data_IF_956242090263
#
_entry.id   IF_956242090263
#
_cell.length_a   1.000
_cell.length_b   1.000
_cell.length_c   1.000
_cell.angle_alpha   90.00
_cell.angle_beta   90.00
_cell.angle_gamma   90.00
#
_symmetry.space_group_name_H-M   'P 1'
#
loop_
_entity.id
_entity.type
_entity.pdbx_description
1 polymer ?
#
# COMPACT_ATOMS: atom_id res chain seq x y z
N UNK A 1 -37.22 -32.26 26.91
CA UNK A 1 -38.53 -32.89 27.22
C UNK A 1 -40.08 -32.48 26.44
N UNK A 2 -40.62 -33.11 25.81
CA UNK A 2 -41.82 -32.78 24.85
C UNK A 2 -42.29 -31.58 24.94
N UNK A 3 -42.67 -30.01 24.81
CA UNK A 3 -43.25 -29.39 25.46
C UNK A 3 -44.72 -29.21 25.73
N UNK A 4 -45.35 -30.10 25.10
CA UNK A 4 -46.76 -30.67 24.36
C UNK A 4 -47.01 -31.93 26.09
N UNK A 5 -46.10 -32.53 26.07
CA UNK A 5 -46.62 -33.49 27.24
C UNK A 5 -46.19 -33.07 28.55
N UNK A 6 -45.18 -32.11 28.72
CA UNK A 6 -45.15 -31.00 29.76
C UNK A 6 -46.37 -30.20 30.02
N UNK A 7 -47.28 -30.15 29.28
CA UNK A 7 -48.00 -29.13 29.58
C UNK A 7 -49.81 -29.84 29.65
N UNK A 8 -49.22 -31.13 29.08
CA UNK A 8 -50.45 -32.31 29.52
C UNK A 8 -50.46 -32.71 30.90
N UNK A 9 -49.17 -33.13 31.72
CA UNK A 9 -49.02 -33.64 32.64
C UNK A 9 -49.40 -32.20 33.64
N UNK A 10 -49.42 -31.20 33.35
CA UNK A 10 -49.41 -30.14 34.57
C UNK A 10 -51.14 -29.64 34.16
N UNK A 11 -51.68 -29.60 33.30
CA UNK A 11 -53.28 -30.16 32.78
C UNK A 11 -53.90 -31.23 33.82
N UNK A 12 -53.16 -32.39 33.40
CA UNK A 12 -53.32 -33.50 34.36
C UNK A 12 -53.48 -33.43 35.93
N UNK A 13 -52.51 -32.51 36.40
CA UNK A 13 -52.10 -32.31 37.70
C UNK A 13 -53.14 -31.32 38.11
N UNK A 14 -53.14 -30.33 37.74
CA UNK A 14 -53.95 -29.31 37.50
C UNK A 14 -56.05 -29.66 37.97
N UNK A 15 -56.03 -31.30 37.36
CA UNK A 15 -57.32 -31.80 37.50
C UNK A 15 -57.78 -33.01 38.35
N UNK A 16 -56.40 -33.21 39.07
CA UNK A 16 -56.20 -34.24 40.00
C UNK A 16 -56.84 -34.06 41.28
N UNK A 17 -58.13 -34.31 41.73
CA UNK A 17 -58.94 -34.60 42.73
C UNK A 17 -58.21 -34.58 43.80
N UNK A 18 -57.02 -35.47 43.96
CA UNK A 18 -55.94 -36.39 45.11
C UNK A 18 -55.31 -34.86 45.56
N UNK A 19 -54.39 -34.44 44.22
CA UNK A 19 -53.41 -33.24 44.70
C UNK A 19 -54.28 -31.53 45.03
N UNK A 20 -55.28 -31.72 44.17
CA UNK A 20 -56.15 -30.41 44.84
C UNK A 20 -56.90 -30.54 46.27
N UNK A 21 -56.99 -31.62 46.80
CA UNK A 21 -57.55 -32.01 48.43
C UNK A 21 -55.98 -31.84 49.11
N UNK A 22 -54.78 -32.64 48.98
CA UNK A 22 -53.97 -32.60 49.32
C UNK A 22 -52.59 -30.93 49.76
N UNK A 23 -53.33 -29.93 48.52
CA UNK A 23 -53.11 -28.44 48.30
C UNK A 23 -53.98 -27.86 49.39
N UNK A 24 -55.26 -27.91 48.91
CA UNK A 24 -56.26 -27.57 50.22
C UNK A 24 -55.62 -27.59 51.63
N UNK A 25 -55.51 -29.33 52.12
CA UNK A 25 -55.11 -29.35 53.15
C UNK A 25 -53.92 -28.55 54.19
N UNK A 26 -53.11 -28.12 52.83
CA UNK A 26 -51.78 -27.48 53.28
C UNK A 26 -51.89 -25.95 53.49
N UNK A 27 -53.58 -25.62 53.09
CA UNK A 27 -53.36 -23.79 52.48
C UNK A 27 -54.63 -23.69 53.44
N UNK A 28 -55.44 -24.59 53.65
CA UNK A 28 -56.26 -24.09 54.57
C UNK A 28 -55.88 -23.40 56.40
N UNK A 29 -54.90 -23.32 56.37
CA UNK A 29 -54.58 -22.39 57.92
C UNK A 29 -53.92 -21.58 57.56
N UNK A 30 -52.84 -21.14 56.56
CA UNK A 30 -51.88 -20.13 56.82
C UNK A 30 -52.79 -18.86 55.74
N UNK A 31 -52.40 -17.38 57.13
CA UNK A 31 -53.11 -16.21 56.57
C UNK A 31 -51.84 -15.90 55.22
N UNK A 32 -52.40 -15.90 53.98
CA UNK A 32 -51.72 -15.40 53.08
C UNK A 32 -51.79 -13.67 53.05
N UNK A 33 -50.03 -13.30 52.96
CA UNK A 33 -50.35 -11.62 52.98
C UNK A 33 -51.27 -11.35 51.46
N UNK A 34 -51.84 -10.42 51.10
CA UNK A 34 -53.04 -9.74 50.19
C UNK A 34 -51.63 -9.55 49.16
N UNK A 35 -50.41 -9.33 49.44
CA UNK A 35 -50.06 -9.32 48.11
C UNK A 35 -49.27 -10.59 47.51
N UNK A 36 -49.15 -11.18 48.34
CA UNK A 36 -49.12 -12.77 47.77
C UNK A 36 -50.50 -13.71 47.14
N UNK A 37 -51.29 -13.28 47.43
CA UNK A 37 -52.17 -13.57 46.98
C UNK A 37 -52.37 -14.12 45.41
N UNK A 38 -52.65 -15.17 44.85
CA UNK A 38 -53.01 -15.32 43.78
C UNK A 38 -53.62 -14.44 42.75
N UNK A 39 -54.70 -13.84 42.91
CA UNK A 39 -55.06 -12.47 42.44
C UNK A 39 -54.26 -11.65 42.40
N UNK A 40 -53.70 -10.93 43.22
CA UNK A 40 -52.69 -9.86 43.26
C UNK A 40 -51.63 -10.20 42.14
N UNK A 41 -51.00 -11.36 42.57
CA UNK A 41 -49.95 -11.70 41.40
C UNK A 41 -50.70 -12.20 40.25
N UNK A 42 -51.84 -12.88 39.70
CA UNK A 42 -52.23 -12.46 38.50
C UNK A 42 -52.15 -10.64 37.84
N UNK A 43 -53.03 -10.29 38.60
CA UNK A 43 -53.17 -8.84 38.43
C UNK A 43 -51.98 -7.50 38.43
N UNK A 44 -50.97 -8.09 38.69
CA UNK A 44 -49.75 -7.54 38.47
C UNK A 44 -49.13 -8.29 37.06
N UNK A 45 -49.17 -9.27 37.21
CA UNK A 45 -48.75 -9.51 35.62
C UNK A 45 -49.51 -9.29 34.58
N UNK A 46 -50.85 -9.21 34.72
CA UNK A 46 -51.49 -8.49 34.30
C UNK A 46 -51.15 -6.77 33.94
N UNK A 47 -51.30 -6.36 34.44
CA UNK A 47 -50.51 -4.68 34.53
C UNK A 47 -49.68 -4.92 33.53
N UNK A 48 -48.68 -5.84 33.86
CA UNK A 48 -47.66 -5.60 32.81
C UNK A 48 -47.92 -6.17 30.63
N UNK A 49 -49.11 -6.60 30.92
CA UNK A 49 -49.72 -6.63 29.22
C UNK A 49 -50.69 -5.21 28.98
N UNK A 50 -51.36 -4.75 30.03
CA UNK A 50 -52.33 -4.09 29.97
C UNK A 50 -51.86 -2.38 30.04
N UNK A 51 -50.73 -2.25 30.60
CA UNK A 51 -50.33 -0.78 31.09
C UNK A 51 -49.38 -0.37 29.54
N UNK A 52 -49.85 0.76 28.84
CA UNK A 52 -49.28 1.29 28.15
C UNK A 52 -47.56 1.09 28.01
N UNK A 53 -46.74 1.08 29.75
CA UNK A 53 -45.96 1.60 30.00
C UNK A 53 -44.70 1.02 29.12
N UNK A 54 -44.56 -0.24 28.63
CA UNK A 54 -43.92 -0.84 27.70
C UNK A 54 -44.23 -0.54 26.58
N UNK A 55 -44.98 -0.18 25.60
CA UNK A 55 -45.31 0.60 24.20
C UNK A 55 -44.74 1.93 24.54
N UNK A 56 -44.70 2.40 25.57
CA UNK A 56 -44.17 3.83 26.34
C UNK A 56 -42.79 3.69 25.93
N UNK A 57 -41.90 2.64 26.69
CA UNK A 57 -40.66 2.56 27.32
C UNK A 57 -39.92 2.72 25.81
N UNK A 58 -40.21 1.97 24.81
CA UNK A 58 -39.21 1.88 23.87
C UNK A 58 -39.49 3.63 23.25
N UNK A 59 -40.13 3.98 22.78
CA UNK A 59 -40.70 5.71 23.01
C UNK A 59 -39.58 6.86 23.37
N UNK A 60 -39.95 6.37 24.84
CA UNK A 60 -39.43 7.12 25.90
C UNK A 60 -37.94 6.63 25.83
N UNK A 61 -37.18 5.66 25.96
CA UNK A 61 -36.13 5.24 26.14
C UNK A 61 -35.15 5.50 24.67
N UNK A 62 -35.92 5.44 23.65
CA UNK A 62 -35.02 5.42 22.11
C UNK A 62 -35.28 6.33 21.20
N UNK A 63 -36.33 7.09 21.33
CA UNK A 63 -37.06 8.53 20.62
C UNK A 63 -37.28 9.64 21.06
N UNK A 64 -37.48 10.00 22.67
CA UNK A 64 -37.59 10.96 23.27
C UNK A 64 -36.59 11.85 24.04
N UNK A 65 -36.25 12.44 22.78
CA UNK A 65 -34.70 13.03 23.49
C UNK A 65 -33.25 12.29 22.43
N UNK A 66 -33.55 11.46 21.64
CA UNK A 66 -32.77 10.68 20.41
C UNK A 66 -32.95 11.04 19.01
N UNK A 67 -33.60 12.32 18.90
CA UNK A 67 -33.89 12.39 17.54
C UNK A 67 -32.47 12.96 17.11
N UNK A 68 -32.20 12.07 15.60
CA UNK A 68 -30.87 12.56 14.85
C UNK A 68 -31.46 13.76 13.86
N UNK A 69 -31.02 14.95 14.68
CA UNK A 69 -30.81 16.01 13.93
C UNK A 69 -31.52 17.33 14.69
N UNK A 70 -31.04 17.26 16.10
CA UNK A 70 -31.05 18.65 16.91
C UNK A 70 -30.14 18.52 17.48
N UNK A 71 -28.95 19.24 17.37
CA UNK A 71 -28.24 19.88 18.07
C UNK A 71 -28.96 20.53 18.77
N UNK A 72 -28.88 20.91 19.86
CA UNK A 72 -29.27 21.57 20.76
C UNK A 72 -29.37 22.72 20.52
N UNK A 73 -31.10 22.68 19.34
CA UNK A 73 -31.06 24.70 19.15
C UNK A 73 -30.93 25.38 20.00
N UNK A 74 -30.14 26.42 19.91
CA UNK A 74 -29.89 27.34 21.78
C UNK A 74 -31.25 27.53 21.91
N UNK A 75 -32.53 27.77 21.12
CA UNK A 75 -33.05 28.53 20.91
C UNK A 75 -34.55 27.00 21.85
N UNK A 76 -34.21 26.00 21.14
CA UNK A 76 -35.26 25.23 22.26
C UNK A 76 -34.49 24.93 23.63
N UNK A 77 -33.33 25.01 23.94
CA UNK A 77 -32.42 25.10 25.52
C UNK A 77 -32.98 26.11 26.03
N UNK A 78 -33.26 27.22 25.91
CA UNK A 78 -33.01 28.42 26.00
C UNK A 78 -34.75 28.63 26.70
N UNK A 79 -35.93 28.16 25.70
CA UNK A 79 -37.21 27.59 26.08
C UNK A 79 -37.06 26.28 27.12
N UNK A 80 -36.58 25.28 27.50
CA UNK A 80 -36.93 24.42 28.25
C UNK A 80 -36.42 25.16 29.71
N UNK A 81 -35.34 25.51 29.74
CA UNK A 81 -34.70 26.54 31.03
C UNK A 81 -35.86 28.04 31.35
N UNK A 82 -36.26 28.67 30.66
CA UNK A 82 -37.45 29.40 30.18
C UNK A 82 -38.39 29.01 30.99
N UNK A 83 -39.47 27.83 31.02
CA UNK A 83 -40.60 27.16 30.96
C UNK A 83 -40.29 26.61 32.55
N UNK A 84 -38.58 25.97 32.70
CA UNK A 84 -38.58 25.55 34.08
C UNK A 84 -38.13 26.62 34.63
N UNK A 85 -37.73 28.15 34.72
CA UNK A 85 -37.67 29.10 35.83
C UNK A 85 -39.06 29.59 35.70
N UNK A 86 -40.11 29.68 35.05
CA UNK A 86 -41.52 30.15 35.01
C UNK A 86 -41.96 29.06 35.78
N UNK A 87 -41.71 27.79 36.35
CA UNK A 87 -42.63 26.65 36.83
C UNK A 87 -42.91 27.36 38.21
N UNK A 88 -44.21 27.26 38.51
CA UNK A 88 -44.41 27.38 39.74
C UNK A 88 -43.62 26.84 41.26
N UNK A 89 -43.83 25.09 40.55
CA UNK A 89 -43.06 24.04 41.80
C UNK A 89 -41.97 25.08 41.91
N UNK A 90 -40.79 25.33 40.87
CA UNK A 90 -39.23 25.96 41.21
C UNK A 90 -39.37 27.05 41.79
N UNK A 91 -40.60 27.99 41.38
CA UNK A 91 -40.64 29.47 42.32
C UNK A 91 -41.07 29.01 43.85
N UNK A 92 -41.14 28.31 43.81
CA UNK A 92 -41.99 28.02 45.47
C UNK A 92 -40.87 27.19 46.28
N UNK A 93 -40.13 26.44 45.47
CA UNK A 93 -38.73 25.62 46.05
C UNK A 93 -37.53 26.88 46.43
N UNK A 94 -37.68 27.22 45.26
CA UNK A 94 -36.45 28.81 45.25
C UNK A 94 -36.81 30.03 46.41
N UNK A 95 -38.16 30.49 46.91
CA UNK A 95 -38.99 31.46 47.38
C UNK A 95 -38.98 30.01 49.15
N UNK A 96 -39.06 28.96 49.37
CA UNK A 96 -38.82 28.45 50.47
C UNK A 96 -37.29 28.30 50.89
N UNK A 97 -36.83 27.97 49.45
CA UNK A 97 -35.24 28.33 50.33
C UNK A 97 -34.87 29.65 50.55
N UNK A 98 -34.89 30.73 49.63
CA UNK A 98 -34.41 32.33 50.10
C UNK A 98 -35.29 32.54 51.50
N UNK A 99 -36.40 32.34 51.43
CA UNK A 99 -37.53 32.82 53.20
C UNK A 99 -36.11 32.17 54.03
N UNK A 100 -35.76 31.34 54.10
CA UNK A 100 -34.38 30.76 55.27
C UNK A 100 -33.46 31.56 55.35
N UNK A 101 -32.93 32.36 54.14
CA UNK A 101 -31.60 32.74 53.61
C UNK A 101 -31.72 34.57 54.13
N UNK A 102 -32.11 34.88 54.85
CA UNK A 102 -32.41 36.12 54.59
C UNK A 102 -31.20 36.35 56.33
N UNK A 103 -30.33 36.44 55.93
CA UNK A 103 -29.15 37.13 57.29
C UNK A 103 -29.06 38.46 57.56
N UNK A 104 -30.34 38.24 58.27
CA UNK A 104 -29.83 39.64 59.36
C UNK A 104 -28.55 39.60 60.63
N UNK A 105 -27.93 40.48 59.70
CA UNK A 105 -26.78 40.11 60.57
C UNK A 105 -26.83 40.85 61.94
N UNK A 106 -27.65 41.60 62.40
CA UNK A 106 -28.20 42.13 63.66
C UNK A 106 -28.84 40.69 64.29
N UNK A 107 -29.08 39.71 63.92
CA UNK A 107 -29.83 38.91 65.33
C UNK A 107 -28.52 37.59 65.63
N UNK A 108 -26.81 37.95 65.29
CA UNK A 108 -26.07 37.61 65.26
C UNK A 108 -24.90 38.09 66.36
N UNK A 109 -25.55 39.29 66.83
CA UNK A 109 -24.24 40.09 67.64
C UNK A 109 -24.83 39.52 68.70
N UNK A 110 -23.77 39.81 69.84
CA UNK A 110 -23.98 39.66 71.06
C UNK A 110 -25.41 40.54 71.75
N UNK A 111 -24.94 41.95 71.38
CA UNK A 111 -25.87 42.88 71.63
C UNK A 111 -27.44 42.28 71.46
N UNK A 112 -28.05 41.67 70.56
CA UNK A 112 -28.80 41.38 69.93
C UNK A 112 -29.62 39.77 70.73
N UNK A 113 -28.95 39.12 71.56
CA UNK A 113 -28.90 38.03 72.55
C UNK A 113 -29.07 38.76 73.93
N UNK A 114 -28.35 39.58 74.05
CA UNK A 114 -28.50 40.38 75.05
C UNK A 114 -29.68 41.07 75.24
N UNK A 115 -30.23 41.81 73.92
CA UNK A 115 -31.53 42.95 73.94
C UNK A 115 -32.72 41.94 74.09
N UNK A 116 -33.18 40.72 73.48
CA UNK A 116 -33.50 39.37 73.36
C UNK A 116 -33.66 39.00 75.01
N UNK A 117 -32.91 38.77 75.72
CA UNK A 117 -32.91 38.29 77.02
C UNK A 117 -33.29 40.04 78.32
N UNK A 118 -33.38 41.08 77.55
CA UNK A 118 -33.51 41.93 78.18
C UNK A 118 -35.05 42.18 78.14
N UNK A 119 -35.69 41.94 77.13
CA UNK A 119 -36.98 42.02 76.67
C UNK A 119 -37.90 41.16 76.94
N UNK A 120 -37.94 40.00 77.15
CA UNK A 120 -37.93 39.01 77.85
C UNK A 120 -38.40 39.48 79.41
N UNK A 121 -36.82 39.92 80.16
CA UNK A 121 -37.54 40.82 81.58
C UNK A 121 -37.97 42.49 81.63
N UNK A 122 -38.64 43.16 80.09
CA UNK A 122 -39.63 44.00 80.65
C UNK A 122 -40.44 43.78 80.89
N UNK A 123 -40.64 45.37 82.01
CA UNK A 123 -41.78 45.25 82.71
C UNK A 123 -43.12 44.75 81.71
N UNK A 124 -43.28 45.30 80.65
CA UNK A 124 -44.33 44.86 79.57
C UNK A 124 -44.90 43.56 79.56
N UNK A 125 -43.83 42.87 79.42
CA UNK A 125 -43.76 41.47 79.01
C UNK A 125 -44.29 40.83 80.25
N UNK A 126 -43.58 41.03 81.46
CA UNK A 126 -44.25 40.35 82.93
C UNK A 126 -45.92 40.83 83.29
N UNK A 127 -45.95 42.26 83.06
CA UNK A 127 -47.58 42.50 83.54
C UNK A 127 -48.47 42.74 82.70
N UNK A 128 -48.19 41.20 81.58
CA UNK A 128 -49.38 40.54 80.69
C UNK A 128 -50.34 40.07 81.80
N UNK A 129 -51.63 40.26 81.82
CA UNK A 129 -53.08 39.90 82.17
C UNK A 129 -52.82 38.00 81.67
N UNK A 130 -53.01 37.32 83.13
CA UNK A 130 -53.06 36.17 82.78
C UNK A 130 -53.77 35.14 81.91
N UNK A 131 -54.95 35.89 81.56
CA UNK A 131 -55.88 35.36 80.63
C UNK A 131 -55.31 35.41 79.30
N UNK A 132 -54.17 36.21 79.06
CA UNK A 132 -53.62 36.34 77.93
C UNK A 132 -52.27 36.02 77.48
N UNK A 133 -52.18 34.84 78.57
CA UNK A 133 -50.10 34.30 78.56
C UNK A 133 -51.21 32.85 78.55
N UNK A 134 -50.93 32.39 77.62
CA UNK A 134 -50.69 30.56 77.68
C UNK A 134 -49.72 29.71 78.53
N UNK A 135 -50.72 28.84 78.92
CA UNK A 135 -49.36 28.16 80.13
C UNK A 135 -48.34 27.28 78.99
N UNK A 136 -47.16 27.78 79.23
CA UNK A 136 -46.15 27.32 78.77
C UNK A 136 -45.82 26.33 80.17
N UNK A 137 -45.04 24.92 79.95
CA UNK A 137 -44.36 23.89 80.27
C UNK A 137 -43.38 24.34 80.65
N UNK A 138 -42.65 24.47 81.78
CA UNK A 138 -40.83 24.73 81.80
C UNK A 138 -40.24 23.57 81.04
N UNK A 139 -39.71 23.95 80.11
CA UNK A 139 -39.13 22.43 79.70
C UNK A 139 -37.78 22.41 80.36
N UNK A 140 -36.85 23.31 81.16
CA UNK A 140 -35.75 23.44 81.83
C UNK A 140 -35.75 23.21 83.30
N UNK A 141 -37.00 22.82 83.39
CA UNK A 141 -37.02 21.75 84.74
C UNK A 141 -35.65 20.34 84.74
N UNK A 142 -35.20 20.08 85.67
CA UNK A 142 -34.23 19.35 86.25
C UNK A 142 -35.16 17.71 85.70
N UNK A 143 -35.72 17.80 86.07
CA UNK A 143 -36.60 16.48 85.79
C UNK A 143 -36.33 16.22 83.82
N UNK A 144 -37.26 17.01 83.39
CA UNK A 144 -37.68 17.23 82.03
C UNK A 144 -36.32 17.16 81.53
N UNK A 145 -35.41 17.71 81.58
CA UNK A 145 -34.02 17.89 81.20
C UNK A 145 -33.24 16.49 81.27
N UNK A 146 -33.65 15.62 82.15
CA UNK A 146 -33.76 14.07 82.64
C UNK A 146 -34.02 13.16 81.65
N UNK A 147 -35.04 13.47 81.68
CA UNK A 147 -36.05 12.63 80.98
C UNK A 147 -35.72 12.75 79.50
N UNK A 148 -35.67 13.94 79.02
CA UNK A 148 -34.60 13.94 77.79
C UNK A 148 -33.71 13.52 77.48
N UNK A 149 -32.46 13.64 78.81
CA UNK A 149 -31.19 12.84 78.43
C UNK A 149 -31.44 10.99 78.03
N UNK A 150 -32.38 10.87 79.28
CA UNK A 150 -32.40 9.32 79.29
C UNK A 150 -33.07 8.85 78.01
N UNK A 151 -34.23 10.04 77.48
CA UNK A 151 -34.99 8.96 76.06
C UNK A 151 -34.01 8.94 74.95
N UNK A 152 -33.04 9.94 74.74
CA UNK A 152 -32.09 10.05 73.87
C UNK A 152 -31.02 9.21 74.37
N UNK A 153 -30.61 8.31 75.58
CA UNK A 153 -29.86 7.74 75.76
C UNK A 153 -30.06 6.15 75.64
N UNK A 154 -31.39 6.29 75.82
CA UNK A 154 -32.29 4.61 75.57
C UNK A 154 -33.03 4.44 74.25
N UNK A 155 -32.72 5.50 73.47
CA UNK A 155 -32.86 5.52 71.84
C UNK A 155 -31.94 4.14 71.25
N UNK A 156 -32.64 3.51 70.66
CA UNK A 156 -32.18 2.19 70.03
C UNK A 156 -31.14 3.17 67.87
N UNK A 157 -32.05 4.04 67.84
CA UNK A 157 -31.98 4.66 66.82
C UNK A 157 -30.13 5.45 66.75
N UNK A 158 -30.13 6.24 68.08
CA UNK A 158 -28.81 7.30 68.48
C UNK A 158 -27.88 6.16 68.73
N UNK A 159 -27.91 5.44 69.30
CA UNK A 159 -27.02 4.26 69.32
C UNK A 159 -26.49 3.65 68.33
N UNK A 160 -27.53 2.92 67.10
CA UNK A 160 -27.03 2.38 66.18
C UNK A 160 -26.48 3.60 65.08
N UNK A 161 -26.69 4.77 65.60
CA UNK A 161 -26.60 6.13 64.43
C UNK A 161 -24.96 6.02 64.40
N UNK A 162 -24.27 6.16 64.89
CA UNK A 162 -22.65 6.34 65.08
C UNK A 162 -22.14 4.85 64.47
N UNK A 163 -22.30 3.41 64.44
CA UNK A 163 -22.30 2.25 64.12
C UNK A 163 -22.21 2.47 62.31
N UNK A 164 -23.76 2.78 62.18
CA UNK A 164 -23.87 2.22 60.55
C UNK A 164 -23.45 3.73 60.08
N UNK A 165 -23.04 4.82 60.48
CA UNK A 165 -22.54 5.84 60.13
C UNK A 165 -20.72 5.14 59.68
N UNK A 166 -20.40 4.41 60.58
CA UNK A 166 -18.62 4.35 60.71
C UNK A 166 -18.70 2.69 59.71
N UNK A 167 -19.80 1.99 59.83
CA UNK A 167 -19.58 0.82 59.31
C UNK A 167 -19.24 0.47 57.90
N UNK A 168 -19.39 1.97 57.52
CA UNK A 168 -18.84 2.01 55.66
C UNK A 168 -17.48 2.89 55.21
N UNK A 169 -17.16 3.35 56.43
CA UNK A 169 -16.31 3.97 56.01
C UNK A 169 -15.03 3.58 56.60
N UNK A 170 -14.57 2.22 55.43
CA UNK A 170 -13.72 1.47 55.79
C UNK A 170 -12.60 2.52 54.36
N UNK A 171 -11.49 2.82 55.76
CA UNK A 171 -10.19 3.45 55.18
C UNK A 171 -8.87 2.13 54.53
N UNK A 172 -9.33 2.16 53.43
CA UNK A 172 -8.32 1.21 52.64
C UNK A 172 -7.13 1.88 52.07
N UNK A 173 -6.22 1.67 52.11
CA UNK A 173 -4.90 2.72 50.97
C UNK A 173 -5.31 2.72 49.91
N UNK A 174 -5.23 3.94 49.39
CA UNK A 174 -5.04 3.80 47.64
C UNK A 174 -3.95 3.27 46.57
N UNK A 175 -2.79 2.36 47.70
CA UNK A 175 -1.91 1.76 46.82
C UNK A 175 -2.11 0.01 47.57
N UNK A 176 -3.53 -0.17 47.60
CA UNK A 176 -3.61 -1.43 48.23
C UNK A 176 -3.87 -1.77 46.42
N UNK A 177 -3.21 -3.26 46.55
CA UNK A 177 -3.43 -3.60 44.99
C UNK A 177 -4.26 -4.04 44.04
N UNK A 178 -5.53 -4.69 44.80
CA UNK A 178 -6.90 -4.56 44.47
C UNK A 178 -7.32 -3.09 43.67
N UNK A 179 -6.79 -2.24 44.23
CA UNK A 179 -7.26 -0.80 43.97
C UNK A 179 -6.56 -0.50 42.19
N UNK A 180 -5.10 -0.75 42.68
CA UNK A 180 -4.08 -0.64 41.51
C UNK A 180 -5.07 -1.53 40.31
N UNK A 181 -5.09 -2.61 40.58
CA UNK A 181 -5.60 -3.74 39.67
C UNK A 181 -7.05 -2.94 38.84
N UNK A 182 -7.58 -2.82 39.77
CA UNK A 182 -9.16 -2.05 39.26
C UNK A 182 -8.60 -1.32 38.24
N UNK A 183 -7.49 -0.20 38.61
CA UNK A 183 -7.51 1.09 37.67
C UNK A 183 -6.29 0.98 36.65
N UNK A 184 -5.58 -0.30 36.58
CA UNK A 184 -4.94 -0.72 35.16
C UNK A 184 -6.10 -1.63 34.65
N UNK A 185 -7.09 -2.27 35.02
CA UNK A 185 -8.28 -2.95 34.44
C UNK A 185 -9.19 -1.33 33.99
N UNK A 186 -9.65 -0.67 34.18
CA UNK A 186 -10.43 0.42 33.87
C UNK A 186 -9.91 0.82 32.69
N UNK A 187 -8.30 1.46 32.76
CA UNK A 187 -7.62 1.64 31.40
C UNK A 187 -7.75 1.31 30.74
N UNK A 188 -7.57 -0.44 30.71
CA UNK A 188 -7.14 -1.41 29.24
C UNK A 188 -8.67 -1.60 28.87
N UNK A 189 -9.99 -1.69 29.77
CA UNK A 189 -11.10 -1.76 29.31
C UNK A 189 -11.92 -0.72 28.70
N UNK A 190 -11.10 0.53 28.88
CA UNK A 190 -11.80 1.88 28.25
C UNK A 190 -11.63 2.01 26.97
N UNK A 191 -12.63 2.12 26.38
CA UNK A 191 -13.06 2.73 25.15
C UNK A 191 -12.70 3.62 24.76
N UNK A 192 -12.63 4.97 25.96
CA UNK A 192 -12.59 6.07 25.27
C UNK A 192 -11.03 5.92 25.26
N UNK A 193 -10.13 5.23 25.98
CA UNK A 193 -8.52 5.86 25.75
C UNK A 193 -8.20 5.07 24.74
N UNK A 194 -8.66 3.44 24.70
CA UNK A 194 -8.32 2.87 23.26
C UNK A 194 -8.88 3.50 22.01
N UNK A 195 -9.59 4.37 21.77
CA UNK A 195 -9.80 5.19 20.57
C UNK A 195 -8.92 6.40 20.45
N UNK A 196 -8.69 7.04 21.82
CA UNK A 196 -7.26 8.01 22.05
C UNK A 196 -6.42 7.67 20.96
N UNK A 197 -5.51 6.29 21.72
CA UNK A 197 -4.39 5.90 21.47
C UNK A 197 -4.21 5.26 19.94
N UNK A 198 -5.47 5.20 19.66
CA UNK A 198 -6.01 4.71 18.36
C UNK A 198 -5.40 5.89 17.07
N UNK A 199 -6.39 6.72 17.56
CA UNK A 199 -6.20 8.04 16.71
C UNK A 199 -4.27 8.80 16.98
N UNK A 200 -4.05 8.70 18.12
CA UNK A 200 -2.69 9.04 18.25
C UNK A 200 -2.00 7.67 17.60
N UNK A 201 -1.92 6.73 17.05
CA UNK A 201 -1.45 6.13 16.46
C UNK A 201 -1.11 6.13 14.64
N UNK A 202 -2.69 6.30 14.54
CA UNK A 202 -2.87 6.68 13.09
C UNK A 202 -2.42 7.86 12.64
N UNK A 203 -2.22 8.76 13.40
CA UNK A 203 -1.29 9.98 13.43
C UNK A 203 0.07 9.98 13.62
N UNK A 204 0.69 8.96 13.86
CA UNK A 204 2.15 8.32 13.79
C UNK A 204 2.44 7.89 13.06
N UNK A 205 1.77 7.60 12.10
CA UNK A 205 1.91 6.60 10.61
C UNK A 205 1.96 7.61 9.32
N UNK A 206 1.69 9.01 9.73
CA UNK A 206 1.70 9.63 8.40
C UNK A 206 2.46 10.90 9.34
N UNK A 207 3.97 11.10 9.01
CA UNK A 207 4.78 12.01 9.08
C UNK A 207 4.75 12.73 7.74
N UNK A 208 3.84 13.73 7.59
CA UNK A 208 3.79 14.11 6.53
C UNK A 208 5.06 15.65 6.35
N UNK A 209 6.08 15.48 6.61
CA UNK A 209 7.12 16.36 6.21
C UNK A 209 6.46 17.91 6.20
N UNK A 210 6.72 18.92 6.47
CA UNK A 210 6.27 20.40 6.24
C UNK A 210 6.58 20.67 4.92
N UNK A 211 7.27 20.21 4.14
CA UNK A 211 7.91 20.46 3.02
C UNK A 211 7.38 19.05 1.96
N UNK A 212 6.32 18.69 1.98
CA UNK A 212 5.40 17.90 1.41
C UNK A 212 5.26 18.47 0.23
N UNK A 213 5.36 18.15 -1.33
CA UNK A 213 4.86 18.88 -2.47
C UNK A 213 3.38 18.53 -2.48
N UNK A 214 2.35 18.29 -1.93
CA UNK A 214 0.95 18.91 -1.74
C UNK A 214 0.60 19.82 -0.47
N UNK A 215 1.31 19.82 0.61
CA UNK A 215 1.41 21.04 1.49
C UNK A 215 1.88 22.40 0.94
N UNK A 216 2.91 21.70 0.07
CA UNK A 216 3.77 23.39 -0.63
C UNK A 216 3.11 24.00 -1.33
N UNK A 217 1.81 23.20 -2.38
CA UNK A 217 0.85 23.30 -3.53
C UNK A 217 -0.19 23.98 -2.57
N UNK A 218 -0.87 23.75 -1.67
CA UNK A 218 -2.01 24.07 -1.12
C UNK A 218 -1.38 25.36 -0.81
N UNK A 219 -0.60 25.46 0.11
CA UNK A 219 -0.03 26.99 0.78
C UNK A 219 -0.03 27.65 -0.29
N UNK A 220 1.08 27.52 -1.25
CA UNK A 220 1.14 28.45 -3.10
C UNK A 220 -0.68 28.40 -3.28
N UNK A 221 -1.36 27.97 -3.73
CA UNK A 221 -2.75 28.44 -3.80
C UNK A 221 -2.92 29.04 -3.02
N UNK A 222 -3.17 28.85 -1.30
CA UNK A 222 -4.09 30.01 -0.89
C UNK A 222 -3.30 31.29 -0.35
N UNK A 223 -1.74 31.18 -0.91
CA UNK A 223 -1.65 32.60 -1.44
C UNK A 223 -1.87 33.33 -2.21
N UNK A 224 -2.26 32.56 -3.27
CA UNK A 224 -2.75 32.99 -4.63
C UNK A 224 -4.31 33.36 -4.71
N UNK A 225 -5.04 32.35 -3.99
CA UNK A 225 -6.44 32.60 -3.61
C UNK A 225 -6.56 34.26 -2.98
N UNK A 226 -5.36 34.54 -1.98
CA UNK A 226 -6.30 35.52 -0.98
C UNK A 226 -5.70 36.77 -1.90
N UNK A 227 -6.69 37.60 -1.60
CA UNK A 227 -7.11 38.54 -1.74
C UNK A 227 -6.17 39.82 -1.59
N UNK A 228 -5.83 39.49 -0.05
CA UNK A 228 -4.91 40.52 0.23
C UNK A 228 -3.28 40.41 -0.21
N UNK A 229 -2.71 39.11 -0.14
CA UNK A 229 -1.64 38.62 -1.18
C UNK A 229 -1.91 39.53 -2.09
N UNK A 230 -2.83 39.10 -3.06
CA UNK A 230 -2.77 39.71 -4.37
C UNK A 230 -2.89 41.21 -4.31
N UNK A 231 -3.74 41.52 -3.52
CA UNK A 231 -3.63 43.48 -3.90
C UNK A 231 -2.31 43.90 -3.36
N UNK A 232 -1.64 43.56 -2.64
CA UNK A 232 -0.18 43.72 -2.26
C UNK A 232 0.46 43.45 -2.81
N UNK A 233 1.02 42.50 -4.15
CA UNK A 233 1.75 42.10 -4.89
C UNK A 233 1.41 43.10 -6.39
N UNK A 234 0.17 43.56 -6.00
CA UNK A 234 -0.51 44.42 -7.50
C UNK A 234 0.15 45.68 -7.33
N UNK A 235 -0.12 45.98 -5.76
CA UNK A 235 0.30 47.26 -5.43
C UNK A 235 2.30 47.35 -5.58
N UNK A 236 2.49 46.10 -5.06
CA UNK A 236 4.51 46.21 -5.05
C UNK A 236 4.40 46.45 -6.54
N UNK A 237 3.70 45.93 -7.40
CA UNK A 237 4.29 44.98 -8.69
C UNK A 237 3.81 46.85 -10.01
N UNK A 238 3.12 47.43 -9.64
CA UNK A 238 2.62 49.21 -9.90
C UNK A 238 3.42 49.89 -10.22
N UNK A 239 3.78 50.37 -11.03
CA UNK A 239 4.70 51.35 -11.77
C UNK A 239 6.12 50.37 -12.60
N UNK A 240 6.13 49.24 -12.16
CA UNK A 240 7.62 48.54 -12.94
C UNK A 240 7.11 48.29 -14.21
N UNK A 241 7.85 49.10 -15.03
CA UNK A 241 7.78 48.23 -15.98
C UNK A 241 7.72 46.80 -16.51
N UNK A 242 7.37 45.91 -16.46
CA UNK A 242 7.85 44.71 -17.24
C UNK A 242 8.55 44.71 -18.38
N UNK A 243 9.74 45.01 -18.49
CA UNK A 243 10.90 45.00 -19.36
C UNK A 243 10.98 43.48 -19.71
N UNK A 244 11.13 43.04 -21.06
CA UNK A 244 11.57 41.86 -20.83
C UNK A 244 13.30 42.21 -20.72
N UNK A 245 13.89 40.94 -20.09
CA UNK A 245 14.95 41.37 -19.91
C UNK A 245 15.68 41.18 -21.32
N UNK A 246 15.49 39.72 -21.73
CA UNK A 246 16.49 39.35 -23.20
C UNK A 246 15.19 38.70 -23.78
N UNK A 247 15.05 39.52 -24.92
CA UNK A 247 13.92 39.31 -26.01
C UNK A 247 13.72 37.69 -26.27
N UNK A 248 14.45 36.88 -25.66
CA UNK A 248 14.48 35.37 -25.25
C UNK A 248 13.01 34.77 -24.49
N UNK A 249 12.75 36.15 -23.70
CA UNK A 249 12.10 35.53 -22.39
C UNK A 249 10.78 35.76 -22.70
N UNK A 250 10.57 36.66 -23.57
CA UNK A 250 8.69 36.85 -23.98
C UNK A 250 8.68 36.18 -25.40
N UNK A 251 7.49 35.03 -24.92
CA UNK A 251 7.04 34.45 -26.10
C UNK A 251 6.93 35.17 -27.30
N UNK A 252 6.17 35.95 -27.08
CA UNK A 252 5.45 37.32 -28.27
C UNK A 252 6.80 37.97 -29.02
N UNK A 253 7.61 38.52 -28.34
CA UNK A 253 8.36 39.47 -28.86
C UNK A 253 9.74 38.06 -29.56
N UNK A 254 9.41 37.25 -28.53
CA UNK A 254 10.42 35.96 -29.63
C UNK A 254 9.72 36.02 -31.05
N UNK A 255 8.31 35.43 -31.06
CA UNK A 255 7.48 35.58 -32.39
C UNK A 255 7.38 36.29 -33.35
N UNK A 256 7.93 37.57 -32.38
CA UNK A 256 7.97 39.00 -33.79
C UNK A 256 9.30 38.71 -34.47
N UNK A 257 10.49 38.12 -33.93
CA UNK A 257 12.12 38.51 -34.14
C UNK A 257 11.80 37.22 -35.35
N UNK A 258 10.84 36.43 -34.95
CA UNK A 258 11.15 34.76 -36.00
C UNK A 258 10.50 35.50 -37.33
N UNK A 259 9.27 36.26 -37.29
CA UNK A 259 8.30 36.10 -38.04
C UNK A 259 9.24 37.15 -39.17
N UNK A 260 9.96 38.35 -38.42
CA UNK A 260 10.64 39.20 -39.02
C UNK A 260 12.10 38.31 -39.83
N UNK A 261 12.38 37.23 -39.09
CA UNK A 261 13.59 36.78 -39.95
C UNK A 261 13.12 36.33 -40.79
N UNK A 262 11.81 35.70 -40.94
CA UNK A 262 11.29 35.08 -42.40
C UNK A 262 11.13 35.83 -43.51
N UNK A 263 10.54 37.05 -42.75
CA UNK A 263 10.21 38.43 -43.97
C UNK A 263 11.46 38.59 -44.53
N UNK A 264 12.39 38.75 -43.96
CA UNK A 264 13.57 38.86 -44.67
C UNK A 264 14.31 38.04 -45.91
N UNK A 265 14.00 38.72 -46.99
CA UNK A 265 14.51 38.72 -48.78
C UNK A 265 15.78 38.16 -48.66
N UNK A 266 16.31 39.12 -47.76
CA UNK A 266 18.05 38.38 -47.56
C UNK A 266 18.88 37.06 -46.53
N UNK A 267 17.37 36.79 -45.71
CA UNK A 267 17.46 36.01 -44.71
C UNK A 267 17.38 34.63 -46.12
N UNK A 268 16.07 34.58 -46.44
CA UNK A 268 15.34 33.83 -47.63
C UNK A 268 16.65 32.89 -48.63
N UNK A 269 17.04 34.14 -49.13
CA UNK A 269 17.94 33.82 -50.27
C UNK A 269 19.07 33.33 -49.82
N UNK A 270 19.70 33.57 -49.00
CA UNK A 270 21.10 33.22 -48.04
C UNK A 270 21.21 31.51 -48.47
N UNK A 271 20.64 30.26 -48.12
CA UNK A 271 21.17 29.50 -48.52
C UNK A 271 21.09 29.00 -49.76
N UNK A 272 20.08 29.54 -50.22
CA UNK A 272 20.05 29.58 -52.11
C UNK A 272 21.74 30.06 -52.67
N UNK A 273 21.82 31.39 -51.98
CA UNK A 273 23.09 31.68 -52.53
C UNK A 273 24.62 30.67 -51.94
N UNK A 274 24.29 30.48 -50.92
CA UNK A 274 25.51 29.20 -50.29
C UNK A 274 25.29 27.40 -50.62
N UNK A 275 24.34 27.74 -51.55
CA UNK A 275 24.09 26.37 -51.94
C UNK A 275 24.52 26.18 -53.72
N UNK A 276 23.87 27.37 -54.38
CA UNK A 276 24.37 27.64 -55.49
C UNK A 276 25.42 27.02 -56.50
N UNK A 277 26.62 27.53 -55.55
CA UNK A 277 27.64 27.26 -56.40
C UNK A 277 28.39 26.06 -55.13
N UNK A 278 27.53 24.94 -55.17
CA UNK A 278 27.66 23.82 -54.44
C UNK A 278 27.06 22.86 -55.26
N UNK A 279 28.33 22.08 -56.25
CA UNK A 279 27.78 21.05 -57.12
C UNK A 279 27.75 19.87 -56.55
N UNK A 280 26.22 19.39 -56.46
CA UNK A 280 26.36 17.85 -55.97
C UNK A 280 26.93 16.59 -56.99
N UNK A 281 27.04 15.97 -55.99
CA UNK A 281 27.86 14.74 -56.26
C UNK A 281 26.06 14.14 -56.66
N UNK A 282 26.17 13.05 -57.57
CA UNK A 282 24.96 12.21 -58.02
C UNK A 282 24.23 11.60 -57.13
N UNK A 283 25.71 10.54 -56.19
CA UNK A 283 25.28 9.62 -55.18
C UNK A 283 24.75 10.93 -53.77
N UNK A 284 24.81 12.45 -54.09
CA UNK A 284 24.04 12.91 -52.63
C UNK A 284 23.42 13.47 -53.06
N UNK A 285 22.73 13.34 -54.45
CA UNK A 285 20.87 13.88 -54.89
C UNK A 285 19.99 13.31 -53.73
N UNK A 286 19.22 14.04 -53.41
CA UNK A 286 18.17 13.45 -52.60
C UNK A 286 16.93 12.70 -52.72
N UNK A 287 17.18 12.59 -54.53
CA UNK A 287 16.32 11.51 -55.48
C UNK A 287 17.30 10.18 -54.94
N UNK A 288 18.77 10.49 -54.78
CA UNK A 288 19.38 9.26 -55.14
C UNK A 288 19.59 8.34 -53.36
N UNK A 289 19.31 9.72 -52.49
CA UNK A 289 19.28 9.15 -51.38
C UNK A 289 18.26 8.26 -51.08
N UNK A 290 16.86 8.87 -51.26
CA UNK A 290 15.70 8.23 -51.41
C UNK A 290 15.78 7.33 -52.05
N UNK A 291 16.20 7.06 -52.90
CA UNK A 291 16.05 5.69 -53.94
C UNK A 291 17.05 4.28 -52.97
N UNK A 292 17.90 4.58 -52.45
CA UNK A 292 19.06 4.30 -51.72
C UNK A 292 18.09 3.56 -50.46
N UNK A 293 17.47 4.19 -49.62
CA UNK A 293 16.44 4.16 -48.65
C UNK A 293 15.38 3.12 -49.32
N UNK A 294 14.78 3.40 -49.95
CA UNK A 294 13.64 2.36 -50.49
C UNK A 294 13.77 1.54 -50.58
N UNK A 295 15.30 1.19 -51.49
CA UNK A 295 15.99 -0.28 -51.85
C UNK A 295 16.11 -1.26 -50.38
N UNK A 296 16.24 -0.67 -49.42
CA UNK A 296 16.88 -1.12 -48.51
C UNK A 296 14.89 -1.96 -48.19
N UNK A 297 14.12 -1.33 -48.07
CA UNK A 297 12.51 -1.62 -48.12
C UNK A 297 11.79 -2.49 -49.23
N UNK A 298 12.77 -3.18 -50.00
CA UNK A 298 12.10 -3.67 -51.04
C UNK A 298 12.45 -5.50 -50.54
N UNK A 299 11.08 -5.61 -51.84
CA UNK A 299 10.49 -7.15 -51.28
C UNK A 299 11.51 -8.31 -51.07
N UNK A 300 13.26 -7.76 -52.07
CA UNK A 300 14.05 -8.71 -52.40
C UNK A 300 14.47 -9.02 -51.09
N UNK A 301 14.94 -7.56 -50.21
CA UNK A 301 15.42 -7.80 -48.67
C UNK A 301 14.63 -8.61 -48.04
N UNK A 302 13.01 -8.55 -47.62
CA UNK A 302 12.33 -9.32 -46.94
C UNK A 302 12.22 -10.79 -46.93
N UNK A 303 12.56 -11.43 -48.72
CA UNK A 303 13.10 -12.64 -48.93
C UNK A 303 13.85 -13.16 -48.84
N UNK A 304 15.42 -12.39 -48.91
CA UNK A 304 16.66 -13.13 -48.43
C UNK A 304 16.50 -13.36 -46.89
N UNK A 305 16.22 -13.25 -45.49
CA UNK A 305 16.08 -14.27 -44.22
C UNK A 305 15.45 -15.09 -44.48
N UNK A 306 13.85 -15.14 -45.28
CA UNK A 306 12.83 -16.56 -45.62
C UNK A 306 13.64 -17.37 -46.77
N UNK A 307 14.96 -17.10 -47.55
CA UNK A 307 15.63 -18.20 -48.47
C UNK A 307 17.09 -18.29 -47.83
N UNK A 308 17.37 -17.81 -46.74
CA UNK A 308 18.55 -18.09 -45.77
C UNK A 308 18.51 -18.95 -44.55
N UNK A 309 17.04 -19.09 -44.22
CA UNK A 309 17.00 -19.48 -42.48
C UNK A 309 15.68 -20.45 -43.30
N UNK A 310 15.37 -20.98 -44.01
CA UNK A 310 13.76 -21.50 -43.97
C UNK A 310 13.86 -22.44 -45.18
N UNK A 311 14.54 -21.83 -46.55
CA UNK A 311 14.64 -22.82 -47.90
C UNK A 311 15.73 -23.70 -47.79
N UNK A 312 15.48 -24.68 -46.94
CA UNK A 312 16.48 -26.06 -46.94
C UNK A 312 16.59 -26.46 -45.08
N UNK A 313 15.96 -25.86 -44.52
CA UNK A 313 15.46 -26.43 -42.98
C UNK A 313 14.42 -27.32 -43.14
N UNK A 314 13.54 -27.81 -43.90
CA UNK A 314 12.45 -28.26 -43.78
C UNK A 314 13.20 -29.60 -44.19
N UNK A 315 13.38 -30.71 -43.51
CA UNK A 315 13.52 -32.28 -43.60
C UNK A 315 12.32 -32.44 -42.14
N UNK A 316 11.59 -32.78 -42.01
CA UNK A 316 10.30 -33.16 -40.99
C UNK A 316 11.17 -34.97 -40.84
N UNK A 317 12.67 -35.56 -39.96
CA UNK A 317 12.86 -36.52 -39.81
C UNK A 317 12.62 -36.53 -37.89
N UNK A 318 11.57 -37.06 -37.76
CA UNK A 318 11.08 -37.42 -36.20
C UNK A 318 11.97 -38.78 -36.27
N UNK A 319 13.14 -39.10 -35.35
CA UNK A 319 14.33 -39.66 -35.54
C UNK A 319 13.86 -41.06 -35.25
N UNK A 320 13.25 -42.23 -36.37
CA UNK A 320 12.69 -43.60 -35.65
C UNK A 320 14.48 -44.06 -36.33
N UNK A 321 14.54 -44.71 -34.84
CA UNK A 321 15.91 -45.49 -34.64
C UNK A 321 16.02 -46.38 -36.12
N UNK A 322 14.80 -47.14 -36.30
CA UNK A 322 15.17 -47.83 -37.78
C UNK A 322 15.43 -47.09 -39.02
N UNK A 323 15.20 -45.80 -39.58
CA UNK A 323 15.71 -44.71 -40.39
C UNK A 323 16.88 -44.75 -40.33
N UNK A 324 17.34 -44.45 -39.02
CA UNK A 324 18.91 -44.34 -39.08
C UNK A 324 19.71 -44.97 -39.50
N UNK A 325 19.34 -46.29 -38.90
CA UNK A 325 20.20 -47.66 -38.69
C UNK A 325 20.06 -48.11 -40.62
N UNK A 326 18.48 -47.84 -40.83
CA UNK A 326 18.67 -48.12 -42.82
C UNK A 326 19.88 -46.99 -43.08
N UNK A 327 19.89 -45.95 -43.31
CA UNK A 327 20.73 -44.69 -43.39
C UNK A 327 22.36 -45.10 -43.52
N UNK A 328 22.79 -45.74 -42.23
CA UNK A 328 23.52 -46.37 -41.66
C UNK A 328 24.42 -47.46 -42.66
N UNK A 329 23.31 -48.26 -42.86
CA UNK A 329 23.48 -49.09 -43.36
C UNK A 329 23.62 -49.22 -44.71
N UNK A 330 23.01 -48.33 -45.27
CA UNK A 330 23.29 -48.25 -46.98
C UNK A 330 24.33 -47.28 -47.19
N UNK A 331 24.95 -46.16 -45.92
CA UNK A 331 26.22 -45.53 -46.38
C UNK A 331 27.42 -47.26 -45.99
N UNK A 332 26.94 -47.92 -45.40
CA UNK A 332 28.22 -48.77 -44.89
C UNK A 332 28.59 -49.86 -46.55
N UNK A 333 27.14 -50.15 -47.05
CA UNK A 333 27.08 -51.02 -48.73
C UNK A 333 26.99 -49.79 -49.39
N UNK A 334 27.86 -48.53 -49.24
CA UNK A 334 27.83 -47.82 -50.49
C UNK A 334 29.44 -47.85 -51.22
N UNK A 335 28.53 -48.16 -52.17
CA UNK A 335 30.31 -48.30 -53.79
C UNK A 335 31.66 -47.92 -53.14
N UNK A 336 31.46 -46.57 -52.43
CA UNK A 336 32.44 -45.72 -52.02
C UNK A 336 33.46 -46.15 -50.73
N UNK A 337 32.98 -47.01 -49.91
CA UNK A 337 33.20 -47.38 -48.69
C UNK A 337 34.03 -48.98 -49.21
N UNK A 338 33.31 -49.67 -50.36
CA UNK A 338 34.03 -50.91 -50.42
C UNK A 338 35.45 -50.14 -51.52
N UNK A 339 34.89 -49.18 -52.19
CA UNK A 339 36.23 -49.44 -53.14
C UNK A 339 37.25 -48.48 -52.39
N UNK A 340 37.32 -47.96 -51.26
CA UNK A 340 37.92 -47.39 -50.60
C UNK A 340 38.50 -48.87 -49.40
N UNK A 341 37.90 -49.72 -49.30
CA UNK A 341 38.69 -50.95 -48.70
C UNK A 341 39.11 -51.82 -49.46
N UNK A 342 38.87 -51.59 -51.07
CA UNK A 342 39.42 -52.16 -52.44
C UNK A 342 40.85 -51.63 -52.19
N UNK A 343 41.06 -50.08 -52.38
CA UNK A 343 42.49 -49.71 -52.54
C UNK A 343 43.42 -50.22 -51.41
N UNK A 344 42.76 -50.22 -50.05
CA UNK A 344 43.53 -50.70 -49.08
C UNK A 344 43.87 -51.64 -49.10
N UNK A 345 43.06 -52.80 -49.42
CA UNK A 345 43.42 -54.15 -49.22
C UNK A 345 44.06 -54.07 -50.43
N UNK A 346 44.50 -54.10 -51.82
CA UNK A 346 45.23 -53.79 -52.82
C UNK A 346 46.42 -53.60 -52.20
N UNK A 347 46.66 -52.69 -51.46
CA UNK A 347 48.29 -52.27 -51.13
C UNK A 347 49.05 -53.74 -49.54
N UNK A 348 47.43 -54.44 -49.33
CA UNK A 348 48.66 -55.29 -48.45
C UNK A 348 48.37 -56.51 -49.26
N UNK A 349 48.20 -57.04 -50.30
CA UNK A 349 48.55 -57.86 -51.09
C UNK A 349 50.15 -58.43 -51.57
N UNK A 350 50.73 -59.23 -51.65
CA UNK A 350 52.58 -59.18 -51.84
C UNK A 350 52.45 -61.01 -53.04
N UNK A 351 51.78 -60.20 -54.16
CA UNK A 351 52.41 -60.91 -55.18
C UNK A 351 53.78 -60.94 -55.86
N UNK A 352 54.43 -62.01 -55.94
CA UNK A 352 55.53 -62.13 -56.07
C UNK A 352 55.67 -62.08 -57.22
N UNK A 353 54.99 -62.20 -58.87
CA UNK A 353 55.32 -62.07 -60.01
C UNK A 353 55.55 -60.66 -60.68
N UNK A 354 55.46 -59.95 -59.80
CA UNK A 354 55.56 -58.62 -60.40
C UNK A 354 56.89 -58.24 -61.03
N UNK A 355 58.07 -59.35 -60.50
CA UNK A 355 59.50 -59.20 -60.85
C UNK A 355 60.07 -59.75 -62.25
N UNK A 356 59.17 -60.08 -62.72
CA UNK A 356 59.92 -61.10 -64.12
C UNK A 356 59.60 -59.45 -65.27
N UNK A 357 60.94 -59.84 -65.39
CA UNK A 357 61.27 -59.00 -67.42
C UNK A 357 60.00 -58.98 -67.94
N UNK A 358 59.36 -60.05 -67.86
CA UNK A 358 58.03 -60.02 -69.04
C UNK A 358 56.89 -59.19 -68.55
N UNK A 359 56.61 -58.48 -67.40
CA UNK A 359 55.43 -58.14 -66.71
C UNK A 359 55.99 -56.51 -67.51
N UNK A 360 57.03 -56.06 -67.36
CA UNK A 360 57.33 -54.52 -67.80
C UNK A 360 57.27 -54.39 -69.03
N UNK A 361 57.74 -55.40 -70.11
CA UNK A 361 57.28 -55.82 -71.67
C UNK A 361 56.02 -55.34 -72.07
N UNK A 362 55.04 -55.90 -71.37
CA UNK A 362 53.69 -56.16 -71.44
C UNK A 362 53.02 -54.99 -71.01
N UNK A 363 53.52 -54.14 -70.06
CA UNK A 363 53.53 -52.86 -69.40
C UNK A 363 53.47 -51.88 -70.38
N UNK A 364 54.72 -51.92 -71.01
CA UNK A 364 55.24 -51.08 -72.41
C UNK A 364 54.63 -51.12 -73.28
N UNK A 365 53.75 -52.24 -74.11
CA UNK A 365 52.99 -52.10 -75.07
C UNK A 365 51.72 -51.80 -74.66
N UNK A 366 51.20 -51.93 -73.59
CA UNK A 366 49.49 -50.98 -73.27
C UNK A 366 49.53 -49.87 -73.33
N UNK A 367 50.55 -49.34 -73.07
CA UNK A 367 50.72 -47.91 -73.40
C UNK A 367 50.66 -47.81 -75.16
N UNK A 368 50.73 -48.33 -75.61
CA UNK A 368 51.09 -48.58 -76.99
C UNK A 368 49.32 -48.66 -77.33
N UNK A 369 48.73 -48.98 -77.44
CA UNK A 369 47.52 -49.72 -77.36
C UNK A 369 46.10 -47.87 -78.28
N UNK A 370 45.87 -48.24 -78.87
CA UNK A 370 44.83 -47.13 -80.09
C UNK A 370 44.09 -46.65 -79.44
N UNK A 371 43.92 -46.66 -78.24
CA UNK A 371 42.61 -46.38 -77.59
C UNK A 371 42.43 -44.68 -76.74
N UNK A 372 43.99 -44.34 -77.27
CA UNK A 372 44.42 -42.71 -76.56
C UNK A 372 44.53 -41.94 -77.68
N UNK A 373 44.43 -41.75 -78.81
CA UNK A 373 44.46 -40.75 -79.85
C UNK A 373 43.09 -40.64 -80.90
N UNK A 374 41.56 -41.16 -80.06
CA UNK A 374 40.33 -40.73 -80.42
C UNK A 374 39.50 -39.63 -80.00
N UNK A 375 40.23 -38.53 -79.13
CA UNK A 375 39.81 -37.89 -78.24
C UNK A 375 40.04 -36.24 -78.68
N UNK A 376 38.71 -35.68 -78.98
CA UNK A 376 38.22 -34.17 -79.77
C UNK A 376 39.85 -33.29 -78.70
N UNK A 377 40.22 -32.57 -79.80
CA UNK A 377 41.29 -31.87 -78.96
C UNK A 377 40.53 -30.54 -77.60
N UNK A 378 39.84 -30.31 -78.28
CA UNK A 378 38.77 -29.42 -76.84
C UNK A 378 38.41 -29.88 -75.54
N UNK A 379 38.76 -31.51 -75.23
CA UNK A 379 39.02 -31.68 -74.33
C UNK A 379 40.49 -31.95 -73.20
N UNK A 380 41.37 -31.51 -74.42
CA UNK A 380 42.42 -31.69 -73.56
C UNK A 380 42.76 -30.33 -73.07
N UNK A 381 42.99 -30.50 -71.84
CA UNK A 381 43.38 -29.15 -70.89
C UNK A 381 45.15 -29.37 -70.95
N UNK A 382 45.88 -28.94 -71.71
CA UNK A 382 47.24 -28.89 -71.17
C UNK A 382 47.51 -28.75 -70.22
N UNK A 383 48.37 -29.73 -69.09
CA UNK A 383 49.04 -29.42 -67.88
C UNK A 383 50.21 -29.24 -68.32
N UNK A 384 50.82 -28.31 -67.90
CA UNK A 384 52.56 -28.41 -68.14
C UNK A 384 53.04 -29.66 -67.59
N UNK A 385 53.82 -30.13 -68.17
CA UNK A 385 55.19 -31.01 -67.99
C UNK A 385 55.72 -30.59 -66.60
N UNK A 386 55.78 -31.06 -65.93
CA UNK A 386 56.82 -30.16 -64.33
C UNK A 386 58.07 -30.68 -64.33
N UNK A 387 58.26 -31.92 -65.16
CA UNK A 387 59.65 -32.84 -65.08
C UNK A 387 60.26 -33.07 -66.04
N UNK A 388 60.07 -31.76 -66.76
CA UNK A 388 61.06 -31.04 -68.11
C UNK A 388 62.55 -31.24 -67.24
N UNK A 389 63.60 -31.85 -67.81
CA UNK A 389 65.17 -31.76 -67.71
C UNK A 389 65.61 -30.50 -67.12
N UNK A 390 65.10 -29.55 -68.13
CA UNK A 390 65.14 -27.84 -68.05
C UNK A 390 64.61 -27.11 -66.60
N UNK A 391 63.46 -27.96 -66.01
CA UNK A 391 61.99 -27.30 -64.96
C UNK A 391 63.22 -27.77 -64.02
N UNK A 392 63.60 -29.00 -64.11
CA UNK A 392 64.65 -29.75 -62.49
C UNK A 392 65.50 -29.17 -62.30
N UNK A 393 66.86 -28.43 -63.59
CA UNK A 393 67.56 -28.11 -63.50
C UNK A 393 67.63 -26.56 -63.24
N UNK A 394 66.28 -25.68 -63.71
CA UNK A 394 66.32 -24.38 -62.90
C UNK A 394 65.77 -24.56 -61.43
N UNK A 395 64.78 -25.46 -60.85
CA UNK A 395 64.89 -25.84 -59.69
C UNK A 395 65.88 -26.41 -58.55
N UNK A 396 66.88 -27.16 -59.16
CA UNK A 396 68.58 -26.94 -58.34
C UNK A 396 69.19 -25.82 -58.50
N UNK A 397 68.76 -24.98 -59.43
CA UNK A 397 70.20 -23.95 -59.78
C UNK A 397 68.92 -23.26 -58.61
N UNK A 398 67.66 -23.05 -58.64
CA UNK A 398 67.51 -21.59 -57.85
C UNK A 398 67.26 -22.07 -56.25
N UNK A 399 67.24 -23.41 -55.82
CA UNK A 399 67.84 -24.08 -54.53
C UNK A 399 69.23 -23.74 -54.22
N UNK A 400 70.00 -23.94 -55.23
CA UNK A 400 71.50 -23.62 -55.13
C UNK A 400 72.04 -22.20 -54.39
N UNK A 401 71.24 -21.39 -54.92
CA UNK A 401 71.42 -19.98 -55.47
C UNK A 401 70.86 -19.36 -54.24
N UNK A 402 69.60 -19.55 -53.78
CA UNK A 402 69.20 -19.54 -52.54
C UNK A 402 69.81 -19.88 -51.44
N UNK A 403 70.54 -21.36 -51.02
CA UNK A 403 71.55 -21.65 -49.80
C UNK A 403 73.11 -20.84 -49.94
N UNK A 404 73.42 -20.21 -51.04
CA UNK A 404 74.72 -19.35 -51.17
C UNK A 404 73.94 -18.34 -50.65
N UNK A 405 73.32 -17.35 -51.12
CA UNK A 405 72.70 -16.49 -50.68
C UNK A 405 72.34 -16.17 -49.16
N UNK A 406 72.19 -17.35 -48.06
CA UNK A 406 71.63 -17.31 -46.85
C UNK A 406 72.70 -17.54 -46.20
N UNK A 407 74.42 -18.37 -46.84
CA UNK A 407 75.45 -17.81 -45.79
C UNK A 407 76.38 -16.89 -46.49
N UNK A 408 75.99 -15.90 -47.18
CA UNK A 408 76.79 -14.64 -47.45
C UNK A 408 75.68 -13.10 -46.29
N UNK A 409 74.96 -13.75 -46.31
CA UNK A 409 74.22 -12.81 -45.58
C UNK A 409 74.33 -13.08 -43.82
N UNK A 410 75.01 -14.64 -43.45
CA UNK A 410 75.50 -15.09 -42.24
C UNK A 410 76.52 -14.39 -42.23
N UNK A 411 77.44 -13.76 -42.73
CA UNK A 411 78.92 -13.20 -42.23
C UNK A 411 79.24 -12.36 -42.56
N UNK A 412 78.32 -11.51 -43.06
CA UNK A 412 78.27 -10.07 -43.47
C UNK A 412 77.76 -9.09 -42.27
N UNK A 413 76.76 -9.29 -41.67
CA UNK A 413 76.61 -8.61 -40.72
C UNK A 413 75.49 -7.88 -40.89
N UNK A 414 75.60 -6.56 -41.73
CA UNK A 414 75.27 -5.32 -42.08
C UNK A 414 74.42 -5.67 -43.30
N UNK A 415 73.56 -4.99 -43.20
CA UNK A 415 72.12 -5.06 -44.76
C UNK A 415 72.30 -4.52 -45.82
N UNK A 416 73.64 -2.92 -45.89
CA UNK A 416 73.46 -1.83 -46.57
C UNK A 416 74.67 -2.38 -47.16
N UNK A 417 75.45 -3.34 -46.89
CA UNK A 417 77.16 -4.36 -47.77
C UNK A 417 76.25 -4.88 -48.67
N UNK A 418 75.22 -5.96 -48.59
CA UNK A 418 74.97 -6.80 -49.52
C UNK A 418 74.35 -6.30 -50.50
N UNK A 419 73.21 -4.93 -50.29
CA UNK A 419 73.05 -4.43 -51.44
C UNK A 419 74.00 -3.98 -52.84
N UNK A 420 75.24 -3.12 -52.13
CA UNK A 420 76.04 -3.10 -53.33
C UNK A 420 76.85 -4.40 -54.08
N UNK A 421 77.20 -5.35 -53.28
CA UNK A 421 77.76 -6.42 -54.12
C UNK A 421 76.40 -7.16 -55.59
N UNK A 422 75.35 -7.14 -55.10
CA UNK A 422 74.11 -7.96 -56.18
C UNK A 422 74.31 -6.87 -57.06
N UNK A 423 74.57 -5.70 -57.26
CA UNK A 423 74.51 -4.75 -58.38
C UNK A 423 75.36 -4.68 -59.35
N UNK A 424 76.82 -5.75 -58.61
CA UNK A 424 78.19 -5.45 -59.34
C UNK A 424 78.04 -7.45 -60.30
N UNK A 425 77.47 -7.83 -60.28
CA UNK A 425 77.66 -8.92 -60.89
C UNK A 425 75.84 -9.55 -62.04
N UNK A 426 75.74 -8.48 -62.70
CA UNK A 426 74.35 -8.39 -63.01
C UNK A 426 74.73 -7.34 -64.46
N UNK A 427 76.21 -7.13 -64.42
CA UNK A 427 76.25 -6.68 -65.79
C UNK A 427 77.99 -7.13 -66.48
N UNK A 428 77.87 -8.47 -66.41
CA UNK A 428 78.62 -9.33 -67.78
C UNK A 428 77.87 -10.17 -68.16
#
# INVERSE_FOLDING_TARGET
ENPQLRQLKAAGDALSDKLYKENYEKTKAKSINYCETPKFKLDTVLQNFSSDKKYKDSYLKDILGHYVGSFEDPYHSHCMKVTAQNSDKNYKAEYEEDRGKGFFPQTITQEYEAIKKLDQCKDHTYKVHPDKTKFTQVTDSPVLLQAQVNSKQLSDLNYKAKHESEKFKCHIPPDTPAFIQHKVNAYNLSDNLYKQDWEKSKAKKFDIKVDAIPLLAAKANTKNTSDVMYKKDYEKNKGKMIGVLSINDDPKMLHSLKVAKNQSDRLYKENYEKTKAKSMNYCETPKYQLDTQLKNFSEARYKDLYVKDVLGHYVGSMEDPYHTHCMKVAAQNSDKSYKAEYEEDKGKCYFPQTITQEYEAIKKLDQCKDHTYKVHPDKTKFTAVTDSPVLLQAQLNTKQLSDVSALIYASVGDPECFAHLKCKHLHA
#
